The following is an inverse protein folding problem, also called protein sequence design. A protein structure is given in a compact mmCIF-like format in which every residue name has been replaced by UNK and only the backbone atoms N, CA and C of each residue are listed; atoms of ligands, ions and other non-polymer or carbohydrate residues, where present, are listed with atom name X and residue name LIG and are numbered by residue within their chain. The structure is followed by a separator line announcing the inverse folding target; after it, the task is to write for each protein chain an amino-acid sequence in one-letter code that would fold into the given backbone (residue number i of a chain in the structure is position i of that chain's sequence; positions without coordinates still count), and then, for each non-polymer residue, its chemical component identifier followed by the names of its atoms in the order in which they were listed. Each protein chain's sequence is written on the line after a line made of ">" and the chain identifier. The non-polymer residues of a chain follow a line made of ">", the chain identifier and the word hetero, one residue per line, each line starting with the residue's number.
data_IF_534708678403
#
_entry.id   IF_534708678403
#
_cell.length_a   1.000
_cell.length_b   1.000
_cell.length_c   1.000
_cell.angle_alpha   90.00
_cell.angle_beta   90.00
_cell.angle_gamma   90.00
#
_symmetry.space_group_name_H-M   'P 1'
#
loop_
_entity.id
_entity.type
_entity.pdbx_description
1 polymer ?
#
# COMPACT_ATOMS: atom_id res chain seq x y z
N UNK A 1 22.52 21.04 6.67
CA UNK A 1 22.64 20.84 7.51
C UNK A 1 21.07 20.86 8.34
N UNK A 2 20.19 21.03 7.94
CA UNK A 2 18.77 20.27 8.06
C UNK A 2 18.43 19.09 7.58
N UNK A 3 18.71 18.99 6.32
CA UNK A 3 19.18 17.01 5.48
C UNK A 3 19.66 16.26 6.38
N UNK A 4 20.53 16.17 7.43
CA UNK A 4 20.73 15.27 8.04
C UNK A 4 20.03 14.79 9.33
N UNK A 5 19.21 16.49 9.72
CA UNK A 5 18.35 16.11 11.14
C UNK A 5 17.16 15.27 10.52
N UNK A 6 17.01 15.26 9.22
CA UNK A 6 16.00 14.60 9.05
C UNK A 6 16.02 13.28 8.90
N UNK A 7 16.74 12.90 8.40
CA UNK A 7 17.66 11.51 7.99
C UNK A 7 17.62 10.73 9.68
N UNK A 8 18.33 10.99 10.57
CA UNK A 8 18.51 11.05 11.67
C UNK A 8 17.24 10.96 12.60
N UNK A 9 16.35 11.36 12.45
CA UNK A 9 15.00 11.64 13.21
C UNK A 9 14.18 10.29 12.58
N UNK A 10 14.27 10.36 11.54
CA UNK A 10 13.55 8.84 10.69
C UNK A 10 13.77 7.79 11.09
N UNK A 11 15.30 7.63 11.14
CA UNK A 11 16.03 6.21 11.70
C UNK A 11 15.65 5.92 13.15
N UNK A 12 15.07 6.65 14.05
CA UNK A 12 14.76 6.03 15.16
C UNK A 12 13.19 6.04 15.35
N UNK A 13 12.09 5.80 14.38
CA UNK A 13 10.97 5.68 14.44
C UNK A 13 10.88 4.93 13.44
N UNK A 14 11.72 3.79 13.24
CA UNK A 14 10.66 3.18 11.50
C UNK A 14 9.74 2.33 12.18
N UNK A 15 8.39 2.55 11.31
CA UNK A 15 7.16 2.13 11.36
C UNK A 15 6.88 0.99 11.85
N UNK A 16 8.17 0.46 10.35
CA UNK A 16 7.98 -0.99 10.50
C UNK A 16 7.88 -2.08 11.48
N UNK A 17 8.91 -1.84 12.41
CA UNK A 17 9.77 -2.40 13.61
C UNK A 17 8.58 -2.51 14.60
N UNK A 18 7.10 -1.62 14.25
CA UNK A 18 6.10 -2.35 15.08
C UNK A 18 5.44 -3.41 14.39
N UNK A 19 5.18 -3.75 13.15
CA UNK A 19 4.51 -4.18 12.43
C UNK A 19 5.62 -5.77 12.32
N UNK A 20 6.81 -5.71 12.50
CA UNK A 20 7.80 -6.56 13.28
C UNK A 20 7.68 -7.80 14.26
N UNK A 21 7.30 -6.61 15.32
CA UNK A 21 6.77 -6.96 16.97
C UNK A 21 5.59 -7.61 17.19
N UNK A 22 4.83 -7.13 16.04
CA UNK A 22 3.24 -7.62 16.35
C UNK A 22 2.92 -8.87 15.29
N UNK A 23 3.39 -8.90 14.04
CA UNK A 23 3.49 -10.18 13.21
C UNK A 23 4.75 -10.65 13.09
N UNK A 24 5.81 -10.26 12.90
CA UNK A 24 7.05 -10.69 12.57
C UNK A 24 7.29 -12.01 12.77
N UNK A 25 6.82 -12.61 13.87
CA UNK A 25 7.10 -14.10 14.30
C UNK A 25 8.77 -14.70 13.85
N UNK A 26 9.68 -13.93 14.04
CA UNK A 26 10.58 -14.56 13.17
C UNK A 26 11.22 -13.62 11.27
N UNK A 27 10.11 -13.37 11.35
CA UNK A 27 10.61 -12.87 9.87
C UNK A 27 11.19 -11.26 9.44
N UNK A 28 11.04 -11.17 8.13
CA UNK A 28 11.42 -10.13 7.89
C UNK A 28 10.51 -8.70 7.72
N UNK A 29 11.23 -7.31 7.88
CA UNK A 29 9.72 -6.00 8.09
C UNK A 29 9.09 -6.00 6.47
N UNK A 30 9.67 -6.76 5.27
CA UNK A 30 8.97 -6.94 4.51
C UNK A 30 7.43 -7.67 4.39
N UNK A 31 7.87 -9.12 5.10
CA UNK A 31 6.71 -10.08 4.97
C UNK A 31 5.78 -9.39 6.58
N UNK A 32 6.26 -9.06 7.74
CA UNK A 32 5.30 -8.52 8.42
C UNK A 32 4.08 -7.45 7.86
N UNK A 33 4.71 -6.81 7.11
CA UNK A 33 4.29 -5.79 5.78
C UNK A 33 3.46 -6.78 4.80
N UNK A 34 3.99 -7.42 4.57
CA UNK A 34 3.03 -8.49 3.46
C UNK A 34 1.62 -9.17 3.95
N UNK A 35 1.88 -9.27 5.80
CA UNK A 35 0.71 -10.15 6.55
C UNK A 35 0.34 -9.22 7.01
N UNK A 36 0.46 -7.45 7.42
CA UNK A 36 -0.63 -7.09 7.63
C UNK A 36 -1.51 -6.24 6.04
N UNK A 37 -1.24 -5.89 5.03
CA UNK A 37 -1.69 -6.08 4.15
C UNK A 37 -2.64 -7.56 3.87
N UNK A 38 -2.30 -8.59 4.20
CA UNK A 38 -3.36 -9.64 3.89
C UNK A 38 -4.45 -9.55 4.85
N UNK A 39 -4.26 -9.09 6.10
CA UNK A 39 -5.10 -9.00 7.02
C UNK A 39 -6.01 -8.12 6.58
N UNK A 40 -5.54 -6.90 6.40
CA UNK A 40 -6.29 -5.66 6.09
C UNK A 40 -7.26 -5.63 4.91
N UNK A 41 -7.29 -7.03 3.80
CA UNK A 41 -8.04 -6.89 2.45
C UNK A 41 -8.08 -8.73 2.58
N UNK A 42 -8.65 -8.50 3.71
CA UNK A 42 -9.01 -10.67 4.12
C UNK A 42 -10.43 -10.19 3.93
N UNK A 43 -11.26 -10.69 2.79
CA UNK A 43 -12.95 -11.13 2.66
C UNK A 43 -12.85 -9.95 1.36
N UNK A 44 -12.16 -8.96 0.76
CA UNK A 44 -12.46 -8.08 -0.44
C UNK A 44 -12.08 -9.55 -1.61
N UNK A 45 -13.23 -8.98 -2.42
CA UNK A 45 -13.68 -10.25 -3.10
C UNK A 45 -12.30 -9.58 -4.80
N UNK A 46 -11.84 -10.93 -5.39
CA UNK A 46 -10.71 -9.97 -6.57
C UNK A 46 -8.84 -9.38 -5.52
N UNK A 47 -8.87 -9.68 -4.18
CA UNK A 47 -7.70 -9.25 -3.94
C UNK A 47 -6.99 -10.74 -2.91
N UNK A 48 -5.80 -11.22 -3.63
CA UNK A 48 -5.37 -11.75 -3.49
C UNK A 48 -3.70 -11.64 -3.46
N UNK A 49 -3.49 -11.04 -1.86
CA UNK A 49 -2.00 -10.07 -1.55
C UNK A 49 -0.94 -11.14 -1.02
N UNK A 50 -0.62 -11.91 -2.16
CA UNK A 50 1.29 -12.51 -1.55
C UNK A 50 2.18 -11.64 -2.32
N UNK A 51 2.36 -10.88 -2.81
CA UNK A 51 4.03 -10.20 -3.28
C UNK A 51 3.39 -8.85 -2.79
N UNK A 52 4.21 -7.63 -3.16
CA UNK A 52 4.51 -6.75 -3.89
C UNK A 52 4.95 -6.46 -5.38
N UNK A 53 4.18 -6.85 -5.58
CA UNK A 53 4.26 -6.89 -7.29
C UNK A 53 3.28 -7.02 -8.17
N UNK A 54 2.78 -8.41 -8.63
CA UNK A 54 1.87 -8.64 -9.63
C UNK A 54 0.23 -8.67 -8.64
N UNK A 55 0.41 -9.11 -7.34
CA UNK A 55 -0.74 -9.00 -6.91
C UNK A 55 -1.38 -7.48 -6.54
N UNK A 56 -0.29 -6.42 -6.89
CA UNK A 56 -1.11 -5.19 -6.74
C UNK A 56 -1.29 -4.48 -8.32
N UNK A 57 -1.47 -5.13 -9.70
CA UNK A 57 -0.83 -5.09 -10.98
C UNK A 57 -2.85 -4.32 -11.56
N UNK A 58 -3.31 -4.78 -10.88
CA UNK A 58 -4.78 -4.41 -11.00
C UNK A 58 -5.57 -3.23 -10.33
N UNK A 59 -4.13 -2.73 -9.30
CA UNK A 59 -5.08 -1.80 -8.41
C UNK A 59 -6.45 -2.38 -7.24
N UNK A 60 -6.62 -3.32 -7.31
CA UNK A 60 -7.73 -4.00 -6.57
C UNK A 60 -7.30 -3.73 -5.08
N UNK A 61 -5.66 -3.99 -4.72
CA UNK A 61 -5.28 -4.62 -3.82
C UNK A 61 -5.33 -2.99 -2.90
N UNK A 62 -4.74 -2.04 -3.74
CA UNK A 62 -4.86 -0.49 -3.32
C UNK A 62 -6.18 -0.28 -2.59
N UNK A 63 -7.15 -0.51 -3.66
CA UNK A 63 -8.70 -0.03 -3.28
C UNK A 63 -9.01 -0.88 -2.05
N UNK A 64 -9.06 -1.73 -1.88
CA UNK A 64 -9.19 -3.03 -0.47
C UNK A 64 -8.58 -2.34 1.24
N UNK A 65 -6.95 -2.23 0.89
CA UNK A 65 -5.87 -1.56 1.94
C UNK A 65 -7.05 -0.08 2.13
N UNK A 66 -7.12 1.11 1.31
CA UNK A 66 -7.65 2.07 1.79
C UNK A 66 -9.08 2.02 2.37
N UNK A 67 -10.09 0.94 1.76
CA UNK A 67 -11.25 0.77 1.93
C UNK A 67 -11.25 0.25 3.52
N UNK A 68 -10.46 0.24 4.09
CA UNK A 68 -10.32 -0.14 5.74
C UNK A 68 -10.24 1.11 6.26
N UNK A 69 -10.26 1.45 6.05
CA UNK A 69 -9.70 2.87 6.54
C UNK A 69 -10.07 3.97 6.29
N UNK A 70 -10.53 4.06 4.92
CA UNK A 70 -11.58 5.79 4.39
C UNK A 70 -12.49 4.63 3.78
N UNK A 71 -13.75 4.40 4.31
CA UNK A 71 -14.79 3.40 3.51
C UNK A 71 -15.29 4.29 2.43
N UNK A 72 -15.79 5.47 2.80
CA UNK A 72 -16.36 6.53 1.90
C UNK A 72 -15.60 6.85 0.95
N UNK A 73 -14.60 6.93 0.32
CA UNK A 73 -13.96 7.49 -0.22
C UNK A 73 -13.25 6.19 -1.52
N UNK A 74 -13.93 5.00 -1.27
CA UNK A 74 -13.30 3.77 -2.20
C UNK A 74 -14.80 3.03 -2.08
N UNK A 75 -15.16 3.26 -3.70
CA UNK A 75 -16.78 3.00 -3.96
C UNK A 75 -16.55 1.36 -4.60
N UNK A 76 -15.50 0.06 -3.29
CA UNK A 76 -14.67 -0.82 -3.46
C UNK A 76 -16.03 -1.95 -4.60
N UNK A 77 -17.15 -1.97 -3.86
CA UNK A 77 -18.50 -3.02 -4.50
C UNK A 77 -18.49 -2.99 -6.27
N UNK A 78 -18.27 -1.35 -6.57
CA UNK A 78 -18.61 -0.75 -8.32
C UNK A 78 -17.10 -1.74 -9.00
N UNK A 79 -16.12 -1.79 -7.90
CA UNK A 79 -14.93 -2.01 -8.79
C UNK A 79 -14.29 -3.54 -9.56
N UNK A 80 -13.31 -3.68 -10.34
CA UNK A 80 -13.54 -5.11 -11.09
C UNK A 80 -11.73 -4.73 -11.39
N UNK A 81 -11.07 -6.12 -11.83
CA UNK A 81 -9.94 -6.23 -11.94
C UNK A 81 -10.04 -6.11 -13.47
N UNK A 82 -10.41 -5.40 -14.31
CA UNK A 82 -10.19 -5.26 -15.72
C UNK A 82 -9.90 -3.88 -16.00
N UNK A 83 -10.83 -2.73 -14.91
CA UNK A 83 -10.44 -1.62 -15.05
C UNK A 83 -9.26 -0.81 -14.19
N UNK A 84 -8.24 -1.45 -14.33
CA UNK A 84 -6.84 -0.81 -13.68
C UNK A 84 -6.80 0.15 -13.70
N UNK A 85 -7.05 1.08 -14.03
CA UNK A 85 -7.02 2.89 -14.21
C UNK A 85 -7.45 3.43 -13.52
N UNK A 86 -9.06 2.93 -13.28
CA UNK A 86 -10.06 3.29 -12.45
C UNK A 86 -9.48 3.23 -11.47
N UNK A 87 -9.21 1.62 -10.98
CA UNK A 87 -8.77 1.19 -9.20
C UNK A 87 -7.61 2.22 -9.21
N UNK A 88 -6.59 2.40 -10.05
CA UNK A 88 -5.46 3.61 -9.57
C UNK A 88 -5.79 4.69 -9.32
N UNK A 89 -6.52 5.44 -10.23
CA UNK A 89 -6.67 6.35 -10.23
C UNK A 89 -7.79 6.48 -8.74
N UNK A 90 -8.99 5.80 -8.26
CA UNK A 90 -9.60 6.16 -7.14
C UNK A 90 -8.69 6.14 -5.85
N UNK A 91 -7.93 4.83 -5.48
CA UNK A 91 -6.74 4.32 -5.06
C UNK A 91 -6.19 5.66 -4.27
N UNK A 92 -5.21 5.96 -5.16
CA UNK A 92 -4.08 7.68 -5.49
C UNK A 92 -5.14 8.39 -5.07
N UNK A 93 -6.07 9.14 -6.05
CA UNK A 93 -7.01 9.85 -5.20
C UNK A 93 -7.65 9.97 -3.72
N UNK A 94 -7.91 8.69 -3.20
CA UNK A 94 -8.35 9.15 -2.09
C UNK A 94 -6.93 8.79 -1.06
N UNK A 95 -6.11 8.34 -1.12
CA UNK A 95 -5.10 8.33 -0.39
C UNK A 95 -4.47 9.82 -0.24
N UNK A 96 -3.96 10.41 -1.09
CA UNK A 96 -3.91 11.65 -1.65
C UNK A 96 -4.77 12.91 -0.82
N UNK A 97 -5.61 12.42 -0.68
CA UNK A 97 -6.81 13.16 0.25
C UNK A 97 -6.56 13.53 1.60
N UNK A 98 -5.42 12.34 1.96
CA UNK A 98 -5.38 12.06 3.56
C UNK A 98 -3.84 12.28 3.67
N UNK A 99 -3.07 12.75 2.52
CA UNK A 99 -1.42 13.36 2.46
C UNK A 99 -0.85 12.44 1.83
N UNK A 100 -0.95 11.08 1.58
CA UNK A 100 0.08 10.46 0.79
C UNK A 100 0.00 10.43 -0.32
N UNK A 101 1.16 11.03 -0.94
CA UNK A 101 1.63 11.48 -2.38
C UNK A 101 1.73 10.33 -3.08
N UNK A 102 1.50 9.84 -4.05
CA UNK A 102 1.27 8.36 -5.23
C UNK A 102 2.75 9.00 -5.38
N UNK A 103 4.25 8.43 -5.49
CA UNK A 103 5.57 7.64 -5.86
C UNK A 103 4.88 6.87 -7.27
N UNK A 104 3.64 6.67 -7.78
CA UNK A 104 3.39 5.99 -8.89
C UNK A 104 2.95 6.19 -9.71
N UNK A 105 3.59 6.11 -10.76
CA UNK A 105 2.57 6.68 -12.29
C UNK A 105 2.06 5.63 -12.60
N UNK A 106 0.61 6.37 -13.04
CA UNK A 106 -0.74 5.36 -13.32
C UNK A 106 -0.30 5.24 -14.78
N UNK A 107 0.30 6.01 -15.69
CA UNK A 107 -0.11 5.49 -17.04
C UNK A 107 1.28 4.00 -17.36
N UNK A 108 2.36 4.36 -16.12
CA UNK A 108 2.65 3.31 -16.25
C UNK A 108 2.52 1.90 -15.51
N UNK A 109 1.55 2.16 -14.58
CA UNK A 109 1.20 0.77 -13.68
C UNK A 109 -0.17 -0.07 -14.56
N UNK A 110 -0.62 0.62 -15.70
CA UNK A 110 -1.64 0.01 -16.04
C UNK A 110 -0.99 -0.87 -17.45
N UNK A 111 0.24 -0.64 -17.82
CA UNK A 111 0.60 -1.49 -18.77
C UNK A 111 1.33 -2.26 -18.11
N UNK A 112 1.94 -2.32 -17.17
CA UNK A 112 2.71 -3.29 -16.26
C UNK A 112 1.82 -4.54 -15.79
N UNK A 113 2.26 -5.79 -15.98
CA UNK A 113 1.93 -7.21 -15.29
C UNK A 113 2.38 -7.35 -14.50
N UNK A 114 3.48 -6.84 -13.73
CA UNK A 114 4.18 -7.33 -12.61
C UNK A 114 4.95 -5.71 -12.17
N UNK A 115 4.91 -4.75 -11.76
CA UNK A 115 5.39 -3.49 -11.61
C UNK A 115 6.62 -3.80 -10.81
N UNK A 116 7.69 -2.55 -10.53
CA UNK A 116 8.49 -3.02 -9.66
C UNK A 116 8.01 -3.01 -8.43
N UNK A 117 8.73 -4.16 -7.43
CA UNK A 117 8.11 -4.23 -6.30
C UNK A 117 8.87 -3.37 -5.15
N UNK A 118 10.04 -2.50 -5.41
CA UNK A 118 10.63 -2.10 -4.20
C UNK A 118 9.74 -0.50 -4.36
N UNK A 119 9.14 0.20 -5.40
CA UNK A 119 8.42 1.02 -5.89
C UNK A 119 6.80 0.68 -4.94
N UNK A 120 6.38 -0.35 -5.24
CA UNK A 120 4.93 -1.01 -4.63
C UNK A 120 5.20 -1.06 -3.03
N UNK A 121 6.54 -1.32 -2.87
CA UNK A 121 6.19 -1.70 -1.31
C UNK A 121 6.97 -0.34 -0.21
N UNK A 122 7.76 0.51 -1.42
CA UNK A 122 7.49 1.73 -0.91
C UNK A 122 6.17 2.29 -0.98
N UNK A 123 5.44 2.67 -1.62
CA UNK A 123 4.28 3.12 -1.56
C UNK A 123 3.48 2.51 -0.38
N UNK A 124 3.15 1.51 -0.37
CA UNK A 124 2.17 0.70 0.71
C UNK A 124 3.07 1.10 1.98
N UNK A 125 4.45 1.26 1.98
CA UNK A 125 4.90 2.04 3.73
C UNK A 125 4.46 2.82 3.74
N UNK A 126 4.20 3.94 2.89
CA UNK A 126 3.51 5.42 3.01
C UNK A 126 2.25 5.19 3.42
N UNK A 127 1.28 4.54 3.23
CA UNK A 127 -0.04 4.14 3.18
C UNK A 127 -0.08 3.44 5.33
N UNK A 128 1.22 2.53 5.11
CA UNK A 128 0.81 2.00 6.36
C UNK A 128 1.53 3.11 7.35
N UNK A 129 2.31 4.15 7.07
CA UNK A 129 3.14 5.19 7.74
C UNK A 129 1.79 5.93 8.28
N UNK A 130 0.69 6.11 7.16
CA UNK A 130 -0.45 6.81 7.37
C UNK A 130 -1.67 6.36 8.49
N UNK A 131 -2.19 4.75 8.57
CA UNK A 131 -2.99 4.52 8.31
C UNK A 131 -2.67 3.29 9.56
N UNK A 132 -1.61 3.27 9.59
CA UNK A 132 -1.23 2.08 10.71
C UNK A 132 -0.86 1.57 11.91
N UNK A 133 -0.23 3.13 12.20
CA UNK A 133 -0.19 3.38 13.67
C UNK A 133 -0.79 4.39 14.07
#
# INVERSE_FOLDING_TARGET
>A
MLFLYRDSAEIKNDPLSALVNRYGGGGSKRNALLKWCQLKTQGYKGTDVTNFSSSWNDGLAFCALLHNFIPSKIPYDDLNGQDKRRNFTVAFKAAESYGVVSILDIDDMVKMERPDWQSILAYVTNIYKKFGT
#
